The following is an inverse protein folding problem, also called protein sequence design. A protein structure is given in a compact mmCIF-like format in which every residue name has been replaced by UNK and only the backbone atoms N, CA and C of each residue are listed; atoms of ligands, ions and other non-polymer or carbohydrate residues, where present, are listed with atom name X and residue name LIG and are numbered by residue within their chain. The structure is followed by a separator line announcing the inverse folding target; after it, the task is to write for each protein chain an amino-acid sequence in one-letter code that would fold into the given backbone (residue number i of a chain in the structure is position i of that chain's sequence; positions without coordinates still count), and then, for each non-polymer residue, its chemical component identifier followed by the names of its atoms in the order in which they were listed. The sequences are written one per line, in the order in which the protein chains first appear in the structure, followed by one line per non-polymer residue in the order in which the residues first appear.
data_IF_535924538800
#
_entry.id   IF_535924538800
#
_cell.length_a   1.000
_cell.length_b   1.000
_cell.length_c   1.000
_cell.angle_alpha   90.00
_cell.angle_beta   90.00
_cell.angle_gamma   90.00
#
_symmetry.space_group_name_H-M   'P 1'
#
loop_
_entity.id
_entity.type
_entity.pdbx_description
1 polymer ?
#
# COMPACT_ATOMS: atom_id res chain seq x y z
N UNK A 1 -2.56 21.53 3.34
CA UNK A 1 -2.20 20.39 1.91
C UNK A 1 -2.80 19.20 3.00
N UNK A 2 -3.69 18.64 2.73
CA UNK A 2 -3.60 17.09 2.86
C UNK A 2 -2.73 16.13 2.38
N UNK A 3 -1.93 15.44 3.06
CA UNK A 3 -0.79 14.22 2.60
C UNK A 3 -1.27 13.63 2.53
N UNK A 4 -0.87 12.24 1.66
CA UNK A 4 -1.36 11.11 1.20
C UNK A 4 -0.78 10.54 2.11
N UNK A 5 -1.62 9.57 2.60
CA UNK A 5 -1.52 8.57 4.12
C UNK A 5 -0.84 7.17 4.02
N UNK A 6 0.76 7.68 3.07
CA UNK A 6 1.10 6.37 2.77
C UNK A 6 2.36 6.30 3.50
N UNK A 7 3.30 5.47 4.04
CA UNK A 7 3.73 5.38 4.88
C UNK A 7 5.11 3.79 4.86
N UNK A 8 5.92 4.48 5.29
CA UNK A 8 7.18 3.47 5.18
C UNK A 8 7.27 2.80 6.68
N UNK A 9 6.97 1.67 6.93
CA UNK A 9 7.47 0.94 8.23
C UNK A 9 8.85 -0.03 8.21
N UNK A 10 9.25 0.25 9.03
CA UNK A 10 10.74 -0.41 8.91
C UNK A 10 10.84 -1.18 10.80
N UNK A 11 10.59 -2.75 10.87
CA UNK A 11 10.53 -3.15 12.13
C UNK A 11 11.62 -4.20 11.59
N UNK A 12 12.19 -4.87 12.67
CA UNK A 12 13.23 -6.04 13.07
C UNK A 12 14.62 -5.74 12.53
N UNK A 13 14.83 -4.48 13.20
CA UNK A 13 16.33 -4.05 13.20
C UNK A 13 16.64 -4.10 11.46
N UNK A 14 15.56 -2.95 10.57
CA UNK A 14 16.04 -2.45 9.39
C UNK A 14 15.66 -3.83 8.78
N UNK A 15 15.55 -5.25 8.79
CA UNK A 15 15.02 -6.54 7.70
C UNK A 15 13.48 -6.45 7.35
N UNK A 16 12.83 -5.70 7.75
CA UNK A 16 11.80 -5.89 7.66
C UNK A 16 10.89 -4.34 6.89
N UNK A 17 11.13 -4.56 5.77
CA UNK A 17 10.48 -3.01 5.24
C UNK A 17 9.31 -3.33 4.75
N UNK A 18 8.11 -2.50 4.65
CA UNK A 18 6.40 -2.53 4.66
C UNK A 18 6.19 -1.25 4.25
N UNK A 19 5.16 -0.73 3.18
CA UNK A 19 4.94 0.26 2.85
C UNK A 19 3.55 0.08 3.23
N UNK A 20 2.98 1.34 3.90
CA UNK A 20 0.91 0.67 4.77
C UNK A 20 0.41 2.19 4.33
N UNK A 21 -0.42 2.14 3.58
CA UNK A 21 -1.95 2.92 3.20
C UNK A 21 -2.92 2.93 4.26
N UNK A 22 -2.69 4.28 5.24
CA UNK A 22 -4.03 4.22 5.84
C UNK A 22 -5.20 5.22 5.88
N UNK A 23 -6.18 4.70 6.63
CA UNK A 23 -7.47 6.33 6.33
C UNK A 23 -8.04 5.96 4.87
N UNK A 24 -8.01 4.32 4.58
CA UNK A 24 -8.88 4.39 3.69
C UNK A 24 -10.25 3.74 4.23
N UNK A 25 -11.32 5.12 3.31
CA UNK A 25 -12.97 4.96 3.63
C UNK A 25 -13.62 4.02 2.21
N UNK A 26 -14.37 3.35 2.58
CA UNK A 26 -15.00 1.93 1.95
C UNK A 26 -14.37 0.66 1.64
N UNK A 27 -14.52 0.07 0.50
CA UNK A 27 -13.86 -1.09 0.40
C UNK A 27 -12.54 -1.13 -0.15
N UNK A 28 -11.51 -1.55 0.82
CA UNK A 28 -10.39 -2.02 0.94
C UNK A 28 -9.47 -3.00 0.64
N UNK A 29 -10.22 -4.21 -0.21
CA UNK A 29 -10.49 -5.10 -0.95
C UNK A 29 -10.40 -4.79 -2.44
N UNK A 30 -11.14 -3.36 -2.80
CA UNK A 30 -10.62 -3.06 -4.09
C UNK A 30 -9.70 -2.01 -4.47
N UNK A 31 -8.95 -1.15 -3.47
CA UNK A 31 -8.37 -1.00 -3.45
C UNK A 31 -6.97 -1.88 -3.49
N UNK A 32 -6.82 -3.20 -2.35
CA UNK A 32 -5.80 -3.49 -2.22
C UNK A 32 -5.80 -4.19 -4.02
N UNK A 33 -6.65 -4.57 -4.53
CA UNK A 33 -6.96 -5.48 -5.98
C UNK A 33 -6.10 -4.92 -7.29
N UNK A 34 -6.71 -3.12 -7.20
CA UNK A 34 -6.11 -2.22 -7.94
C UNK A 34 -4.78 -1.77 -8.12
N UNK A 35 -4.29 -2.15 -6.66
CA UNK A 35 -2.91 -1.66 -6.16
C UNK A 35 -1.69 -3.04 -7.14
N UNK A 36 -2.34 -4.19 -6.74
CA UNK A 36 -1.92 -5.65 -7.12
C UNK A 36 -1.89 -5.26 -8.88
N UNK A 37 -3.17 -4.84 -9.65
CA UNK A 37 -3.70 -4.73 -11.56
C UNK A 37 -2.53 -3.95 -11.77
N UNK A 38 -2.37 -2.72 -11.23
CA UNK A 38 -1.53 -1.03 -11.99
C UNK A 38 -0.33 -1.43 -11.22
N UNK A 39 0.02 -1.91 -10.08
CA UNK A 39 1.71 -1.54 -9.83
C UNK A 39 2.61 -2.48 -9.63
N UNK A 40 1.97 -3.73 -9.63
CA UNK A 40 2.61 -5.33 -9.21
C UNK A 40 1.75 -6.55 -9.81
N UNK A 41 1.50 -6.24 -11.35
CA UNK A 41 0.85 -7.21 -12.66
C UNK A 41 2.00 -7.97 -12.61
N UNK A 42 3.19 -7.87 -12.47
CA UNK A 42 4.27 -8.94 -12.96
C UNK A 42 4.61 -9.41 -11.68
N UNK A 43 4.76 -9.33 -10.63
CA UNK A 43 4.68 -10.36 -9.09
C UNK A 43 4.48 -11.26 -9.25
N UNK A 44 4.93 -12.70 -8.86
CA UNK A 44 4.04 -13.74 -8.41
C UNK A 44 4.21 -14.05 -7.11
N UNK A 45 4.26 -12.80 -6.27
CA UNK A 45 4.32 -12.95 -5.28
C UNK A 45 2.63 -12.69 -3.88
N UNK A 46 2.11 -13.79 -3.83
CA UNK A 46 0.55 -13.39 -3.54
C UNK A 46 0.75 -12.47 -2.35
N UNK A 47 1.53 -12.51 -1.70
CA UNK A 47 1.75 -12.03 -0.27
C UNK A 47 2.49 -10.70 -0.15
N UNK A 48 2.43 -9.80 -1.85
CA UNK A 48 2.90 -8.42 -1.66
C UNK A 48 2.36 -7.64 -1.35
N UNK A 49 1.23 -7.86 -2.02
CA UNK A 49 0.03 -6.64 -1.03
C UNK A 49 -1.22 -7.29 -0.35
N UNK A 50 -1.46 -6.91 0.65
CA UNK A 50 -2.50 -7.49 1.52
C UNK A 50 -3.78 -6.71 2.26
N UNK A 51 -4.41 -6.83 2.57
CA UNK A 51 -5.08 -6.19 3.80
C UNK A 51 -4.96 -6.39 4.94
N UNK A 52 -4.88 -5.35 5.76
CA UNK A 52 -4.98 -5.52 7.51
C UNK A 52 -6.27 -5.25 7.56
N UNK A 53 -7.32 -6.30 8.08
CA UNK A 53 -8.69 -6.26 8.30
C UNK A 53 -9.14 -5.36 9.36
N UNK A 54 -8.22 -5.39 10.57
CA UNK A 54 -8.33 -4.64 11.63
C UNK A 54 -8.26 -3.57 11.80
N UNK A 55 -7.46 -2.60 11.25
CA UNK A 55 -7.59 -1.23 10.59
C UNK A 55 -8.11 -0.89 9.47
N UNK A 56 -8.47 -1.63 8.54
CA UNK A 56 -8.65 -1.60 6.81
C UNK A 56 -7.49 -0.21 6.44
N UNK A 57 -6.41 -0.93 6.69
CA UNK A 57 -4.98 -0.91 6.02
C UNK A 57 -4.76 -1.66 4.67
N UNK A 58 -4.24 -1.50 3.75
CA UNK A 58 -3.32 -1.48 2.69
C UNK A 58 -1.88 -1.69 3.13
N UNK A 59 -1.34 -2.97 3.11
CA UNK A 59 0.25 -3.37 3.72
C UNK A 59 1.01 -3.84 2.01
N UNK A 60 1.90 -3.62 1.74
CA UNK A 60 2.72 -4.02 0.69
C UNK A 60 4.15 -4.13 1.46
N UNK A 61 4.28 -5.33 0.76
CA UNK A 61 5.64 -5.78 1.21
C UNK A 61 6.86 -4.63 0.55
N UNK A 62 8.13 -4.05 0.75
CA UNK A 62 8.97 -3.71 0.45
C UNK A 62 8.65 -1.91 0.74
N UNK A 63 9.53 -1.11 0.10
CA UNK A 63 10.00 -0.07 0.06
C UNK A 63 9.47 0.75 -1.18
N UNK A 64 8.19 0.46 -0.79
CA UNK A 64 7.33 1.22 -2.35
C UNK A 64 6.11 2.94 -1.93
N UNK A 65 6.81 3.63 -1.09
CA UNK A 65 6.01 4.77 -0.48
C UNK A 65 6.20 5.50 -1.57
N UNK A 66 6.80 6.32 -2.22
CA UNK A 66 7.13 7.15 -3.36
C UNK A 66 5.76 6.71 -4.45
N UNK A 67 6.69 5.36 -4.85
CA UNK A 67 5.35 5.40 -6.26
C UNK A 67 3.90 4.91 -5.75
N UNK A 68 3.51 4.29 -4.66
CA UNK A 68 2.33 4.66 -4.22
C UNK A 68 1.37 5.98 -3.92
N UNK A 69 2.44 6.70 -3.17
CA UNK A 69 2.24 8.33 -3.29
C UNK A 69 1.69 9.14 -4.48
N UNK A 70 2.89 8.49 -5.83
CA UNK A 70 2.48 8.65 -7.17
C UNK A 70 0.87 8.31 -7.53
N UNK A 71 0.90 7.30 -8.13
CA UNK A 71 -0.37 6.55 -8.21
C UNK A 71 -1.59 6.85 -7.62
N UNK A 72 -1.56 6.92 -6.45
CA UNK A 72 -2.80 7.77 -5.54
C UNK A 72 -2.77 9.12 -6.05
N UNK A 73 -2.10 10.41 -6.05
CA UNK A 73 -2.41 11.49 -6.54
C UNK A 73 -2.77 11.67 -8.07
N UNK A 74 -2.54 10.57 -8.97
CA UNK A 74 -2.46 10.48 -10.46
C UNK A 74 -4.10 10.17 -10.42
N UNK A 75 -4.96 9.33 -9.25
CA UNK A 75 -5.79 8.84 -9.42
C UNK A 75 -7.04 9.88 -8.83
N UNK A 76 -6.41 11.27 -7.79
CA UNK A 76 -7.30 12.01 -7.31
C UNK A 76 -7.44 11.96 -5.97
N UNK A 77 -6.62 11.28 -4.84
CA UNK A 77 -6.79 11.04 -3.95
C UNK A 77 -6.10 12.05 -3.10
#
# INVERSE_FOLDING_TARGET
MKELPVYVDIKNGRTRVLTEISRVEGDVEELCNDIRKELFYESQEKNLVRVNHTNNHVIIKGRHGFMVKEWLAKKGF
#
